data_IF_539161861052
#
_entry.id   IF_539161861052
#
_cell.length_a   1.000
_cell.length_b   1.000
_cell.length_c   1.000
_cell.angle_alpha   90.00
_cell.angle_beta   90.00
_cell.angle_gamma   90.00
#
_symmetry.space_group_name_H-M   'P 1'
#
loop_
_entity.id
_entity.type
_entity.pdbx_description
1 polymer ?
#
# COMPACT_ATOMS: atom_id res chain seq x y z
N UNK A 1 23.54 19.67 8.10
CA UNK A 1 22.80 18.38 8.00
C UNK A 1 21.91 18.32 7.47
N UNK A 2 21.14 18.42 6.20
CA UNK A 2 19.73 17.80 6.09
C UNK A 2 19.40 16.92 6.87
N UNK A 3 18.21 17.15 8.07
CA UNK A 3 18.38 15.47 8.55
C UNK A 3 17.88 14.53 7.43
N UNK A 4 18.18 13.16 7.57
CA UNK A 4 17.66 12.72 6.89
C UNK A 4 16.20 12.24 6.85
N UNK A 5 15.23 13.07 6.36
CA UNK A 5 13.59 12.62 6.87
C UNK A 5 13.50 11.07 6.78
N UNK A 6 12.88 10.24 7.55
CA UNK A 6 12.46 9.46 7.64
C UNK A 6 11.26 8.78 6.35
N UNK A 7 11.54 7.54 5.66
CA UNK A 7 10.41 7.25 4.93
C UNK A 7 8.55 7.81 5.13
N UNK A 8 8.42 7.37 6.66
CA UNK A 8 8.13 7.84 7.56
C UNK A 8 6.85 9.14 7.56
N UNK A 9 8.01 10.28 7.92
CA UNK A 9 7.73 11.48 7.57
C UNK A 9 7.53 12.07 5.95
N UNK A 10 7.92 11.23 5.48
CA UNK A 10 7.85 11.95 3.77
C UNK A 10 6.39 11.26 3.27
N UNK A 11 5.86 10.19 3.90
CA UNK A 11 4.62 10.07 3.75
C UNK A 11 3.79 10.47 4.02
N UNK A 12 3.70 10.62 5.14
CA UNK A 12 2.67 11.34 5.96
C UNK A 12 2.44 12.86 5.87
N UNK A 13 3.78 13.10 4.79
CA UNK A 13 3.78 14.57 4.47
C UNK A 13 2.89 15.02 3.01
N UNK A 14 3.63 13.57 1.86
CA UNK A 14 2.60 13.70 0.70
C UNK A 14 1.32 13.07 1.28
N UNK A 15 0.63 12.85 2.38
CA UNK A 15 -0.70 12.21 2.35
C UNK A 15 -1.44 13.38 3.11
N UNK A 16 -0.89 14.52 3.63
CA UNK A 16 -1.48 16.14 3.78
C UNK A 16 -1.19 16.83 3.29
N UNK A 17 -0.40 17.31 1.88
CA UNK A 17 -0.09 18.09 1.35
C UNK A 17 -1.16 17.76 -0.02
N UNK A 18 -1.86 17.29 0.14
CA UNK A 18 -2.31 17.00 -1.50
C UNK A 18 -3.56 16.30 -1.43
N UNK A 19 -4.67 17.50 -1.16
CA UNK A 19 -5.90 16.47 -1.27
C UNK A 19 -6.73 15.56 -1.66
N UNK A 20 -6.36 15.18 -2.97
CA UNK A 20 -6.20 13.86 -3.47
C UNK A 20 -5.72 12.53 -3.20
N UNK A 21 -4.74 13.09 -2.14
CA UNK A 21 -3.59 11.81 -2.16
C UNK A 21 -3.94 10.75 -1.40
N UNK A 22 -4.69 10.80 -0.32
CA UNK A 22 -5.62 9.94 0.18
C UNK A 22 -6.03 9.18 -0.92
N UNK A 23 -6.57 8.98 -1.97
CA UNK A 23 -7.79 8.83 -2.54
C UNK A 23 -6.86 8.22 -3.59
N UNK A 24 -5.73 8.78 -4.44
CA UNK A 24 -5.08 8.09 -4.55
C UNK A 24 -4.06 6.92 -4.59
N UNK A 25 -4.03 6.98 -2.98
CA UNK A 25 -3.64 5.94 -2.22
C UNK A 25 -4.39 5.06 -2.21
N UNK A 26 -5.79 4.97 -1.88
CA UNK A 26 -6.78 3.99 -1.37
C UNK A 26 -6.78 3.22 -3.50
N UNK A 27 -7.05 3.62 -4.31
CA UNK A 27 -6.66 3.39 -5.70
C UNK A 27 -5.89 2.79 -6.27
N UNK A 28 -4.38 2.97 -5.44
CA UNK A 28 -3.34 2.45 -5.62
C UNK A 28 -2.92 0.93 -4.90
N UNK A 29 -3.43 1.03 -3.78
CA UNK A 29 -3.62 -0.45 -3.08
C UNK A 29 -4.95 -1.19 -3.43
N UNK A 30 -6.04 -1.01 -4.34
CA UNK A 30 -7.11 -1.65 -4.41
C UNK A 30 -6.28 -2.46 -6.13
N UNK A 31 -5.87 -1.59 -6.78
CA UNK A 31 -4.95 -2.05 -8.21
C UNK A 31 -3.63 -2.80 -7.99
N UNK A 32 -3.16 -2.73 -7.13
CA UNK A 32 -2.20 -3.55 -6.41
C UNK A 32 -2.37 -4.64 -5.96
N UNK A 33 -3.56 -5.01 -5.21
CA UNK A 33 -4.55 -6.17 -4.95
C UNK A 33 -4.93 -6.69 -6.10
N UNK A 34 -5.89 -5.88 -7.21
CA UNK A 34 -6.13 -6.89 -8.28
C UNK A 34 -5.29 -7.71 -8.82
N UNK A 35 -4.09 -6.48 -9.03
CA UNK A 35 -2.80 -6.98 -10.40
C UNK A 35 -2.18 -8.64 -9.04
N UNK A 36 -1.64 -8.57 -8.30
CA UNK A 36 -1.16 -9.76 -7.33
C UNK A 36 -2.18 -10.57 -7.19
N UNK A 37 -3.32 -10.50 -7.38
CA UNK A 37 -4.45 -11.46 -7.35
C UNK A 37 -4.41 -12.63 -8.30
N UNK A 38 -3.67 -12.47 -9.72
CA UNK A 38 -4.03 -12.72 -10.80
C UNK A 38 -2.32 -13.16 -11.14
N UNK A 39 -1.49 -12.65 -10.68
CA UNK A 39 -0.10 -13.31 -10.68
C UNK A 39 0.24 -14.34 -9.98
N UNK A 40 1.30 -14.64 -10.68
CA UNK A 40 2.36 -16.29 -9.64
C UNK A 40 3.00 -15.42 -8.80
N UNK A 41 3.43 -16.42 -8.20
CA UNK A 41 3.93 -16.32 -6.74
C UNK A 41 5.86 -15.48 -7.53
N UNK A 42 6.45 -16.06 -8.25
CA UNK A 42 7.60 -15.92 -9.13
C UNK A 42 7.74 -14.18 -9.33
N UNK A 43 6.48 -13.92 -10.19
CA UNK A 43 5.83 -12.04 -11.01
C UNK A 43 6.26 -11.35 -9.72
N UNK A 44 5.15 -11.88 -8.80
CA UNK A 44 4.60 -10.90 -6.99
C UNK A 44 5.89 -11.13 -6.75
N UNK A 45 6.86 -11.81 -6.26
CA UNK A 45 7.80 -12.08 -5.61
C UNK A 45 9.16 -10.85 -6.31
N UNK A 46 9.12 -11.12 -7.62
CA UNK A 46 10.19 -10.37 -8.52
C UNK A 46 9.72 -8.77 -7.96
N UNK A 47 8.56 -8.41 -8.47
CA UNK A 47 8.16 -6.81 -8.31
C UNK A 47 8.41 -6.07 -6.58
N UNK A 48 8.67 -7.03 -5.68
CA UNK A 48 9.41 -6.79 -4.61
C UNK A 48 10.34 -6.53 -3.96
N UNK A 49 11.33 -7.14 -5.46
CA UNK A 49 12.86 -7.18 -5.46
C UNK A 49 13.54 -9.03 -4.64
N UNK A 50 12.49 -9.60 -4.84
CA UNK A 50 12.71 -10.83 -4.03
C UNK A 50 12.97 -10.67 -2.56
N UNK A 51 12.60 -9.87 -2.25
CA UNK A 51 12.77 -9.50 -0.79
C UNK A 51 11.99 -10.27 0.10
N UNK A 52 10.74 -10.48 0.00
CA UNK A 52 9.68 -11.08 0.78
C UNK A 52 9.05 -11.75 -0.29
N UNK A 53 8.48 -12.70 0.35
CA UNK A 53 7.94 -13.70 -0.47
C UNK A 53 5.82 -13.52 -0.84
N UNK A 54 5.84 -13.69 -2.10
CA UNK A 54 5.13 -13.82 -2.10
C UNK A 54 3.19 -13.72 -1.62
N UNK A 55 3.39 -14.67 -0.65
CA UNK A 55 2.44 -15.58 0.10
C UNK A 55 2.30 -13.68 1.59
N UNK A 56 3.46 -13.37 2.02
CA UNK A 56 3.53 -12.41 2.85
C UNK A 56 3.25 -11.19 2.35
N UNK A 57 3.79 -10.63 0.72
CA UNK A 57 3.38 -9.50 0.13
C UNK A 57 1.25 -9.55 0.05
N UNK A 58 1.08 -10.71 -0.39
CA UNK A 58 -0.63 -10.69 -0.47
C UNK A 58 -1.39 -10.32 0.53
N UNK A 59 -0.77 -11.35 1.80
CA UNK A 59 -1.15 -10.68 3.03
C UNK A 59 -1.31 -9.32 3.57
N UNK A 60 0.18 -8.80 3.20
CA UNK A 60 0.39 -7.31 3.51
C UNK A 60 -0.98 -6.25 2.90
N UNK A 61 -1.02 -6.59 1.87
CA UNK A 61 -1.68 -6.16 0.88
C UNK A 61 -3.28 -6.15 1.53
N UNK A 62 -4.01 -7.20 1.71
CA UNK A 62 -5.13 -7.50 2.09
C UNK A 62 -5.05 -7.25 3.80
N UNK A 63 -4.55 -6.83 4.42
CA UNK A 63 -4.64 -6.39 5.69
C UNK A 63 -4.29 -5.17 5.44
N UNK A 64 -3.95 -4.67 4.76
CA UNK A 64 -3.91 -2.58 4.07
C UNK A 64 -5.60 -2.44 3.90
N UNK A 65 -5.96 -3.35 2.99
CA UNK A 65 -7.38 -3.08 2.51
C UNK A 65 -7.86 -3.17 3.26
N UNK A 66 -8.20 -4.13 4.32
CA UNK A 66 -9.17 -4.29 5.52
C UNK A 66 -9.24 -2.88 6.01
N UNK A 67 -7.77 -2.47 6.45
CA UNK A 67 -7.77 -1.18 7.17
C UNK A 67 -8.25 0.17 6.57
N UNK A 68 -8.19 0.03 5.10
CA UNK A 68 -9.04 1.21 4.56
C UNK A 68 -10.83 0.96 4.25
N UNK A 69 -11.40 -0.15 4.20
CA UNK A 69 -12.24 -0.75 4.51
C UNK A 69 -13.11 -0.33 5.25
N UNK A 70 -12.74 -1.12 6.48
CA UNK A 70 -13.15 -0.95 7.99
C UNK A 70 -13.52 0.67 8.10
N UNK A 71 -12.58 1.16 8.39
CA UNK A 71 -12.26 2.87 8.54
C UNK A 71 -13.72 3.38 7.70
N UNK A 72 -14.45 2.25 6.83
CA UNK A 72 -15.70 3.41 5.92
C UNK A 72 -16.66 2.91 6.57
N UNK A 73 -16.95 1.66 7.25
CA UNK A 73 -18.05 1.07 8.10
C UNK A 73 -18.79 2.12 9.20
N UNK A 74 -17.76 2.98 9.56
CA UNK A 74 -18.11 3.99 10.94
C UNK A 74 -18.34 5.42 10.36
N UNK A 75 -18.66 5.61 9.29
CA UNK A 75 -19.72 6.64 8.79
C UNK A 75 -20.71 6.36 8.17
N UNK A 76 -21.74 5.69 8.94
CA UNK A 76 -22.77 5.40 8.95
C UNK A 76 -23.60 5.53 10.19
#
# INVERSE_FOLDING_TARGET
>A
MAKKDSINKRITDLMNEAFLMPLFFVAGVDALQEKISTMDDADVALIFGNLIPAKAIRKKVEEIQQLLNDSNANIS
#
